data_IF_910223255339
#
_entry.id   IF_910223255339
#
_cell.length_a   1.000
_cell.length_b   1.000
_cell.length_c   1.000
_cell.angle_alpha   90.00
_cell.angle_beta   90.00
_cell.angle_gamma   90.00
#
_symmetry.space_group_name_H-M   'P 1'
#
loop_
_entity.id
_entity.type
_entity.pdbx_description
1 polymer ?
#
# COMPACT_ATOMS: atom_id res chain seq x y z
N UNK A 1 7.00 -47.91 37.64
CA UNK A 1 6.17 -47.85 36.11
C UNK A 1 5.72 -46.24 36.50
N UNK A 2 5.32 -45.76 34.99
CA UNK A 2 4.68 -44.33 34.65
C UNK A 2 5.18 -42.96 35.29
N UNK A 3 5.46 -41.78 35.06
CA UNK A 3 5.47 -41.55 33.50
C UNK A 3 6.36 -40.70 33.41
N UNK A 4 7.19 -40.49 31.95
CA UNK A 4 7.66 -38.73 31.74
C UNK A 4 6.97 -37.89 31.66
N UNK A 5 6.51 -36.95 32.07
CA UNK A 5 5.87 -35.62 31.06
C UNK A 5 6.83 -35.37 29.84
N UNK A 6 5.68 -35.82 28.94
CA UNK A 6 6.10 -35.18 27.33
C UNK A 6 5.52 -33.49 27.16
N UNK A 7 6.29 -32.22 27.72
CA UNK A 7 5.68 -31.16 27.43
C UNK A 7 6.91 -30.11 26.72
N UNK A 8 7.75 -30.38 25.90
CA UNK A 8 8.45 -29.19 25.63
C UNK A 8 8.01 -28.54 23.81
N UNK A 9 7.17 -29.12 23.79
CA UNK A 9 6.97 -28.58 22.04
C UNK A 9 5.68 -27.36 22.39
N UNK A 10 4.69 -27.33 23.55
CA UNK A 10 3.66 -26.47 23.31
C UNK A 10 4.53 -24.94 24.00
N UNK A 11 5.13 -24.61 24.79
CA UNK A 11 6.53 -23.75 25.34
C UNK A 11 6.81 -23.13 24.15
N UNK A 12 6.92 -23.45 22.80
CA UNK A 12 8.25 -22.84 21.98
C UNK A 12 7.00 -22.11 20.80
N UNK A 13 5.88 -22.54 20.98
CA UNK A 13 4.93 -22.10 19.86
C UNK A 13 4.51 -21.00 20.09
N UNK A 14 4.09 -20.68 21.37
CA UNK A 14 3.49 -19.49 21.68
C UNK A 14 4.86 -18.13 21.75
N UNK A 15 6.04 -18.36 21.06
CA UNK A 15 7.37 -17.10 20.97
C UNK A 15 6.99 -17.10 19.52
N UNK A 16 6.30 -17.81 18.46
CA UNK A 16 6.10 -17.20 17.03
C UNK A 16 5.85 -16.26 16.72
N UNK A 17 4.98 -16.01 17.43
CA UNK A 17 3.01 -15.26 17.48
C UNK A 17 3.44 -13.81 17.64
N UNK A 18 4.63 -13.33 18.35
CA UNK A 18 4.36 -11.66 18.65
C UNK A 18 5.36 -11.26 17.37
N UNK A 19 5.80 -11.30 16.30
CA UNK A 19 5.97 -10.69 14.94
C UNK A 19 4.22 -9.50 14.63
N UNK A 20 4.94 -8.58 16.08
CA UNK A 20 3.84 -7.26 15.76
C UNK A 20 4.18 -6.82 14.23
N UNK A 21 3.11 -7.02 13.49
CA UNK A 21 3.11 -6.22 12.40
C UNK A 21 3.05 -5.03 12.48
N UNK A 22 4.21 -4.41 12.12
CA UNK A 22 4.49 -3.13 11.96
C UNK A 22 3.20 -2.33 11.00
N UNK A 23 2.42 -1.84 11.17
CA UNK A 23 1.41 -1.49 11.04
C UNK A 23 1.91 0.24 10.62
N UNK A 24 2.15 0.11 9.37
CA UNK A 24 2.58 1.46 9.04
C UNK A 24 1.45 2.24 8.54
N UNK A 25 1.17 3.45 8.95
CA UNK A 25 -0.11 4.40 8.41
C UNK A 25 0.05 5.47 7.71
N UNK A 26 -0.42 5.44 6.13
CA UNK A 26 -0.28 6.87 4.86
C UNK A 26 -1.53 7.18 5.75
N UNK A 27 -0.99 8.80 5.79
CA UNK A 27 -1.56 9.86 6.01
C UNK A 27 -1.84 10.81 5.30
N UNK A 28 -3.19 10.45 4.34
CA UNK A 28 -3.71 11.09 3.49
C UNK A 28 -4.39 12.61 3.84
N UNK A 29 -4.17 13.08 3.44
CA UNK A 29 -4.44 14.67 3.75
C UNK A 29 -5.71 15.41 2.29
N UNK A 30 -7.24 16.00 2.93
CA UNK A 30 -7.87 16.69 2.75
C UNK A 30 -9.21 15.32 2.53
N UNK A 31 -9.69 15.55 1.94
CA UNK A 31 -11.43 14.82 1.56
C UNK A 31 -11.34 13.42 0.61
N UNK A 32 -11.10 12.11 2.08
CA UNK A 32 -11.12 10.66 1.30
C UNK A 32 -12.35 10.77 0.68
N UNK A 33 -11.92 9.93 -0.59
CA UNK A 33 -13.41 9.82 -1.58
C UNK A 33 -13.40 8.07 -1.06
N UNK A 34 -14.43 7.72 -1.16
CA UNK A 34 -14.72 6.27 -0.71
C UNK A 34 -14.35 5.07 -1.03
N UNK A 35 -13.97 5.04 -2.61
CA UNK A 35 -13.42 4.30 -3.49
C UNK A 35 -11.98 4.07 -3.67
N UNK A 36 -12.14 2.54 -3.48
CA UNK A 36 -10.74 2.15 -3.19
C UNK A 36 -10.58 1.14 -4.78
N UNK A 37 -9.34 1.10 -5.79
CA UNK A 37 -9.36 0.41 -6.89
C UNK A 37 -8.04 -0.55 -6.59
N UNK A 38 -8.19 -1.70 -6.76
CA UNK A 38 -6.87 -2.99 -6.59
C UNK A 38 -6.69 -3.03 -8.76
N UNK A 39 -5.14 -2.91 -8.25
CA UNK A 39 -4.80 -2.49 -9.77
C UNK A 39 -4.08 -4.16 -9.75
N UNK A 40 -4.44 -4.95 -10.97
CA UNK A 40 -3.63 -6.38 -11.19
C UNK A 40 -2.52 -6.25 -11.94
N UNK A 41 -1.21 -5.54 -11.38
CA UNK A 41 -0.17 -4.72 -12.44
C UNK A 41 0.30 -5.22 -13.27
N UNK A 42 0.71 -5.21 -14.61
CA UNK A 42 1.53 -5.59 -15.67
C UNK A 42 2.74 -6.02 -15.22
N UNK A 43 3.37 -7.10 -15.33
CA UNK A 43 5.05 -7.62 -15.10
C UNK A 43 5.85 -6.14 -15.63
N UNK A 44 5.73 -5.69 -16.19
CA UNK A 44 6.44 -4.68 -17.16
C UNK A 44 6.52 -3.44 -15.87
N UNK A 45 4.98 -2.88 -15.65
CA UNK A 45 5.06 -2.01 -14.43
C UNK A 45 5.33 -2.71 -13.23
N UNK A 46 5.25 -3.98 -12.69
CA UNK A 46 5.86 -4.30 -11.31
C UNK A 46 7.40 -4.30 -11.44
N UNK A 47 8.34 -4.67 -12.81
CA UNK A 47 9.93 -4.07 -12.28
C UNK A 47 10.01 -2.81 -12.56
N UNK A 48 9.06 -1.72 -12.79
CA UNK A 48 9.17 -0.45 -13.25
C UNK A 48 9.23 0.12 -11.40
N UNK A 49 8.45 0.01 -10.84
CA UNK A 49 8.14 -0.08 -9.34
C UNK A 49 9.03 -0.77 -8.77
N UNK A 50 9.74 -1.61 -8.69
CA UNK A 50 10.50 -2.34 -8.18
C UNK A 50 12.14 -1.15 -8.44
N UNK A 51 12.32 -1.29 -9.59
CA UNK A 51 13.53 -0.33 -10.40
C UNK A 51 13.53 1.10 -9.08
N UNK A 52 12.54 1.90 -8.93
CA UNK A 52 12.64 2.98 -8.16
C UNK A 52 12.39 2.33 -6.96
N UNK A 53 12.09 1.43 -6.35
CA UNK A 53 12.16 0.57 -4.74
C UNK A 53 13.73 0.23 -4.67
N UNK A 54 14.29 0.37 -5.78
CA UNK A 54 15.58 -0.14 -5.50
C UNK A 54 16.26 1.15 -5.73
N UNK A 55 16.36 2.05 -6.17
CA UNK A 55 17.41 3.50 -6.40
C UNK A 55 17.22 4.23 -4.63
N UNK A 56 18.53 4.35 -4.07
CA UNK A 56 19.12 4.56 -3.03
C UNK A 56 19.35 6.10 -3.10
N UNK A 57 19.15 6.62 -4.00
CA UNK A 57 19.43 8.36 -4.33
C UNK A 57 18.11 9.17 -4.81
N UNK A 58 16.95 8.77 -4.28
CA UNK A 58 15.54 9.53 -4.04
C UNK A 58 15.81 10.86 -4.05
N UNK A 59 15.11 11.62 -5.12
CA UNK A 59 14.98 13.40 -4.39
C UNK A 59 14.11 13.28 -3.24
N UNK A 60 14.56 14.15 -2.63
CA UNK A 60 13.54 14.35 -1.22
C UNK A 60 12.38 14.94 -1.67
N UNK A 61 12.60 15.76 -2.92
CA UNK A 61 11.16 16.40 -3.38
C UNK A 61 10.60 16.07 -4.61
N UNK A 62 10.39 14.94 -5.01
CA UNK A 62 10.27 14.51 -6.47
C UNK A 62 9.11 15.37 -7.37
N UNK A 63 9.73 16.00 -8.91
CA UNK A 63 8.17 16.37 -9.45
C UNK A 63 7.79 14.80 -9.90
N UNK A 64 6.93 14.90 -9.27
CA UNK A 64 5.68 13.62 -9.87
C UNK A 64 4.65 13.79 -11.29
N UNK A 65 5.17 13.40 -12.26
CA UNK A 65 4.22 13.34 -13.51
C UNK A 65 3.14 12.96 -12.83
N UNK A 66 1.59 13.31 -13.56
CA UNK A 66 0.34 12.70 -13.69
C UNK A 66 -0.08 11.51 -13.35
N UNK A 67 -0.23 11.06 -12.63
CA UNK A 67 -0.58 9.36 -13.12
C UNK A 67 0.47 8.43 -12.71
N UNK A 68 1.97 9.01 -12.20
CA UNK A 68 2.53 8.00 -11.96
C UNK A 68 2.85 7.80 -10.64
N UNK A 69 2.97 7.03 -10.08
CA UNK A 69 3.63 6.64 -8.85
C UNK A 69 4.73 6.38 -8.04
N UNK A 70 5.17 6.81 -7.06
CA UNK A 70 6.69 6.70 -6.45
C UNK A 70 6.22 6.23 -4.92
N UNK A 71 7.53 5.73 -4.66
CA UNK A 71 7.40 5.35 -3.26
C UNK A 71 7.33 6.26 -2.16
N UNK A 72 7.15 6.22 -1.07
CA UNK A 72 7.07 6.70 0.10
C UNK A 72 8.05 6.42 0.82
N UNK A 73 8.22 5.22 1.45
CA UNK A 73 9.44 4.62 1.73
C UNK A 73 10.75 4.81 1.67
N UNK A 74 11.50 5.08 2.61
CA UNK A 74 13.26 5.03 2.57
C UNK A 74 13.75 3.79 1.42
N UNK A 75 14.47 4.35 1.04
CA UNK A 75 15.19 2.79 -0.05
C UNK A 75 15.87 1.70 1.18
N UNK A 76 15.91 2.14 2.00
CA UNK A 76 15.76 0.70 3.13
C UNK A 76 15.10 -0.29 3.35
N UNK A 77 13.89 0.74 3.69
CA UNK A 77 12.56 -0.25 4.15
C UNK A 77 12.63 -1.30 2.43
N UNK A 78 12.27 -0.52 1.19
CA UNK A 78 12.02 -0.64 -0.06
C UNK A 78 12.72 -1.81 -0.66
N UNK A 79 14.40 -1.97 -0.67
CA UNK A 79 15.32 -2.39 -1.53
C UNK A 79 15.39 -3.89 -1.87
N UNK A 80 14.88 -4.62 -0.55
CA UNK A 80 14.61 -5.73 -1.28
C UNK A 80 13.86 -6.61 -1.00
N UNK A 81 12.36 -6.11 -1.68
CA UNK A 81 11.28 -6.36 -2.26
C UNK A 81 11.10 -7.01 -3.35
N UNK A 82 10.08 -7.73 -3.87
CA UNK A 82 10.26 -8.23 -4.74
C UNK A 82 9.54 -7.37 -5.72
N UNK A 83 9.21 -7.55 -6.80
CA UNK A 83 7.90 -6.49 -7.40
C UNK A 83 7.08 -6.50 -7.53
N UNK A 84 5.93 -5.75 -6.99
CA UNK A 84 4.77 -6.13 -6.85
C UNK A 84 3.90 -6.69 -8.03
N UNK A 85 2.65 -7.53 -7.79
CA UNK A 85 2.10 -8.33 -8.77
C UNK A 85 0.66 -7.60 -8.91
N UNK A 86 0.30 -6.69 -7.89
CA UNK A 86 -1.12 -6.14 -7.28
C UNK A 86 -0.87 -4.69 -6.06
N UNK A 87 -1.92 -3.73 -6.57
CA UNK A 87 -1.71 -2.93 -5.21
C UNK A 87 -3.43 -2.25 -5.12
N UNK A 88 -3.84 -2.22 -4.05
CA UNK A 88 -4.64 -1.36 -3.75
C UNK A 88 -4.57 0.65 -3.86
N UNK A 89 -5.30 0.97 -4.37
CA UNK A 89 -4.61 2.34 -4.49
C UNK A 89 -6.57 3.34 -3.91
N UNK A 90 -6.22 4.01 -2.89
CA UNK A 90 -7.04 5.51 -2.80
C UNK A 90 -7.15 6.61 -3.14
N UNK A 91 -7.91 7.21 -3.17
CA UNK A 91 -7.59 8.86 -3.32
C UNK A 91 -8.20 9.93 -2.31
N UNK A 92 -7.58 11.23 -2.40
CA UNK A 92 -8.42 12.22 -1.70
C UNK A 92 -8.61 13.43 -2.43
N UNK A 93 -9.33 14.25 -1.87
CA UNK A 93 -9.05 16.10 -2.88
C UNK A 93 -8.52 16.76 -1.53
N UNK A 94 -7.40 17.65 -1.67
CA UNK A 94 -7.10 18.55 -1.03
C UNK A 94 -6.81 20.21 -1.70
N UNK A 95 -7.27 20.81 -1.11
CA UNK A 95 -7.23 22.43 -1.67
C UNK A 95 -5.71 23.03 -1.74
N UNK A 96 -4.82 23.20 -2.51
CA UNK A 96 -3.92 23.35 -3.42
C UNK A 96 -3.23 25.07 -2.85
N UNK A 97 -2.80 25.77 -1.74
CA UNK A 97 -2.61 26.54 -1.91
C UNK A 97 -1.41 27.43 -2.73
N UNK A 98 -0.66 26.98 -3.26
CA UNK A 98 0.39 27.47 -3.86
C UNK A 98 -0.31 27.18 -5.04
N UNK A 99 -0.88 26.35 -6.02
CA UNK A 99 -1.71 26.34 -7.13
C UNK A 99 -2.93 27.05 -7.43
N UNK A 100 -3.14 27.68 -6.09
CA UNK A 100 -5.15 27.90 -6.04
C UNK A 100 -5.85 27.08 -6.43
N UNK A 101 -5.87 25.87 -6.20
CA UNK A 101 -6.99 24.82 -7.16
C UNK A 101 -6.95 23.60 -6.46
N UNK A 102 -8.10 22.62 -6.05
CA UNK A 102 -8.06 21.52 -5.61
C UNK A 102 -7.14 20.16 -6.25
N UNK A 103 -6.35 19.66 -5.78
CA UNK A 103 -5.74 18.49 -6.28
C UNK A 103 -6.47 17.03 -5.62
N UNK A 104 -6.19 16.06 -6.76
CA UNK A 104 -6.31 14.64 -6.63
C UNK A 104 -4.61 14.24 -5.49
N UNK A 105 -5.14 13.46 -4.93
CA UNK A 105 -3.69 12.91 -4.06
C UNK A 105 -4.16 11.41 -4.24
N UNK A 106 -3.06 10.41 -4.28
CA UNK A 106 -3.50 8.45 -4.58
C UNK A 106 -2.57 8.44 -3.64
N UNK A 107 -2.87 7.33 -2.87
CA UNK A 107 -2.18 6.78 -2.03
C UNK A 107 -2.36 5.17 -2.28
N UNK A 108 -1.52 4.23 -2.76
CA UNK A 108 -1.47 2.88 -2.86
C UNK A 108 -0.48 2.04 -1.90
N UNK A 109 -1.05 1.03 -1.14
CA UNK A 109 0.05 -0.28 -0.49
C UNK A 109 -0.15 -1.37 -2.02
N UNK A 110 0.92 -1.91 -1.95
CA UNK A 110 1.01 -3.11 -2.50
C UNK A 110 0.92 -4.49 -2.18
N UNK A 111 1.19 -5.31 -2.56
CA UNK A 111 1.32 -6.92 -1.89
C UNK A 111 2.62 -6.94 -1.55
N UNK A 112 3.55 -6.27 -1.11
CA UNK A 112 4.53 -6.84 -0.28
C UNK A 112 4.01 -5.51 0.82
N UNK A 113 3.20 -4.78 0.76
CA UNK A 113 3.15 -3.87 1.87
C UNK A 113 3.81 -2.73 1.88
N UNK A 114 4.34 -2.04 0.45
CA UNK A 114 4.91 -1.02 0.11
C UNK A 114 3.86 0.05 -0.21
N UNK A 115 3.93 1.36 0.66
CA UNK A 115 3.57 2.52 0.47
C UNK A 115 4.32 3.54 -0.67
N UNK A 116 3.12 3.64 -1.69
CA UNK A 116 3.15 4.66 -2.66
C UNK A 116 2.28 5.57 -3.08
N UNK A 117 2.88 6.84 -3.77
CA UNK A 117 2.09 8.20 -3.99
C UNK A 117 2.07 8.41 -5.82
N UNK A 118 0.62 9.14 -5.59
CA UNK A 118 0.41 9.64 -7.24
C UNK A 118 -0.13 11.15 -6.57
N UNK A 119 -0.16 11.59 -8.04
CA UNK A 119 -0.51 13.36 -7.64
C UNK A 119 -1.39 13.65 -9.07
N UNK A 120 -2.81 13.98 -8.70
CA UNK A 120 -3.16 14.62 -9.82
C UNK A 120 -4.27 13.90 -10.80
N UNK A 121 -3.82 12.78 -11.25
CA UNK A 121 -4.42 11.40 -11.68
C UNK A 121 -4.62 10.43 -10.98
N UNK A 122 -5.11 9.72 -11.43
CA UNK A 122 -5.22 8.20 -11.22
C UNK A 122 -3.80 7.46 -11.57
N UNK A 123 -3.28 6.57 -11.20
CA UNK A 123 -2.80 5.59 -12.22
C UNK A 123 -3.16 4.86 -13.51
N UNK A 124 -2.88 4.80 -14.66
CA UNK A 124 -3.20 5.10 -16.15
C UNK A 124 -3.65 3.29 -16.04
N UNK A 125 -4.52 2.86 -16.83
CA UNK A 125 -5.33 2.01 -17.04
C UNK A 125 -4.27 0.67 -17.87
N UNK A 126 -3.46 1.22 -18.43
CA UNK A 126 -2.10 0.45 -19.57
C UNK A 126 -1.30 -0.26 -17.90
N UNK A 127 -1.13 0.04 -16.91
CA UNK A 127 -0.31 -0.37 -15.62
C UNK A 127 -0.80 -1.47 -15.41
N UNK A 128 -2.35 -1.57 -15.14
CA UNK A 128 -2.57 -3.16 -15.20
C UNK A 128 -3.35 -3.99 -16.10
N UNK A 129 -3.64 -5.79 -15.82
CA UNK A 129 -4.34 -6.38 -16.62
C UNK A 129 -5.42 -6.72 -16.53
N UNK A 130 -5.96 -6.20 -14.87
CA UNK A 130 -6.67 -6.04 -14.10
C UNK A 130 -7.25 -4.74 -13.39
N UNK A 131 -8.17 -4.44 -13.18
CA UNK A 131 -8.77 -3.16 -12.41
C UNK A 131 -10.02 -3.72 -11.81
N UNK A 132 -10.23 -3.80 -10.57
CA UNK A 132 -11.50 -3.71 -10.03
C UNK A 132 -11.48 -3.08 -8.57
N UNK A 133 -12.89 -2.81 -8.36
CA UNK A 133 -13.48 -1.90 -6.64
C UNK A 133 -13.36 -2.81 -5.62
N UNK A 134 -12.72 -2.36 -4.65
CA UNK A 134 -12.73 -3.43 -3.50
C UNK A 134 -13.82 -3.59 -3.21
N UNK A 135 -14.41 -4.75 -2.55
CA UNK A 135 -16.07 -4.93 -2.67
C UNK A 135 -16.39 -5.81 -3.41
N UNK A 136 -16.04 -6.04 -4.53
CA UNK A 136 -16.00 -6.87 -5.77
C UNK A 136 -16.11 -8.42 -5.42
N UNK A 137 -16.63 -9.21 -6.07
CA UNK A 137 -16.31 -10.31 -6.36
C UNK A 137 -14.46 -10.38 -6.55
N UNK A 138 -13.77 -11.29 -6.22
CA UNK A 138 -12.44 -11.74 -7.00
C UNK A 138 -11.94 -10.50 -6.91
N UNK A 139 -11.98 -9.14 -6.06
CA UNK A 139 -11.00 -8.01 -5.77
C UNK A 139 -10.02 -8.51 -3.87
N UNK A 140 -9.13 -8.49 -4.43
CA UNK A 140 -7.82 -8.49 -3.03
C UNK A 140 -8.09 -6.93 -2.43
N UNK A 141 -7.65 -6.62 -1.39
CA UNK A 141 -7.36 -5.82 -0.75
C UNK A 141 -6.40 -5.25 0.18
N UNK A 142 -5.16 -4.93 -0.06
CA UNK A 142 -3.80 -4.82 0.19
C UNK A 142 -3.76 -2.90 0.93
N UNK A 143 -4.87 -2.63 1.08
CA UNK A 143 -4.77 -1.33 1.81
C UNK A 143 -6.54 -1.36 2.81
N UNK A 144 -6.05 -1.27 4.12
CA UNK A 144 -7.08 -0.99 5.10
C UNK A 144 -7.04 0.60 5.80
N UNK A 145 -8.40 0.91 5.79
CA UNK A 145 -8.90 2.34 5.97
C UNK A 145 -8.58 2.06 8.05
N UNK A 146 -8.83 2.94 8.87
CA UNK A 146 -9.24 2.94 10.31
C UNK A 146 -10.91 3.05 10.31
N UNK A 147 -11.94 3.60 8.70
CA UNK A 147 -13.26 3.18 9.08
C UNK A 147 -13.41 2.40 8.52
N UNK A 148 -12.99 1.31 8.13
CA UNK A 148 -13.47 -0.11 7.42
C UNK A 148 -13.72 -1.13 8.16
N UNK A 149 -13.24 -0.42 10.10
CA UNK A 149 -13.63 -1.61 11.53
C UNK A 149 -14.88 -0.80 12.31
N UNK A 150 -15.38 0.38 11.43
CA UNK A 150 -16.25 1.62 12.08
C UNK A 150 -17.63 1.09 11.81
N UNK A 151 -18.45 0.80 13.01
CA UNK A 151 -19.84 0.19 12.65
C UNK A 151 -20.82 1.63 12.09
N UNK A 152 -20.21 2.90 12.50
CA UNK A 152 -21.10 4.08 12.85
C UNK A 152 -21.27 4.46 14.38
N UNK A 153 -21.76 6.03 14.58
CA UNK A 153 -21.59 6.60 15.79
C UNK A 153 -22.62 5.58 16.84
N UNK A 154 -22.00 5.30 18.16
CA UNK A 154 -22.39 4.21 18.95
C UNK A 154 -23.24 5.75 20.22
#
# INVERSE_FOLDING_TARGET
MINKLKYPLLSSLLLTLTVSATAQAVTLRGEIQPDRYTYYLTPAYGKTLKALNDKSNRPYYPIYPHGELYPYGSYQQTKDKPAPTAMTCISSVYYNRGAAANWLKIACVDNNGLEYEGNQKWPPKSVATRICKVGEARCDSFLSLKSDGWSGPQ
#
